data_IF_379913781125
#
_entry.id   IF_379913781125
#
_cell.length_a   1.000
_cell.length_b   1.000
_cell.length_c   1.000
_cell.angle_alpha   90.00
_cell.angle_beta   90.00
_cell.angle_gamma   90.00
#
_symmetry.space_group_name_H-M   'P 1'
#
loop_
_entity.id
_entity.type
_entity.pdbx_description
1 polymer ?
#
# COMPACT_ATOMS: atom_id res chain seq x y z
N UNK A 1 -7.24 -22.02 28.89
CA UNK A 1 -7.42 -23.16 29.77
C UNK A 1 -9.25 -23.80 29.87
N UNK A 2 -9.69 -22.42 29.91
CA UNK A 2 -10.91 -22.60 29.85
C UNK A 2 -12.14 -23.53 28.92
N UNK A 3 -11.68 -23.05 27.88
CA UNK A 3 -12.03 -24.09 26.47
C UNK A 3 -11.44 -25.18 26.22
N UNK A 4 -10.58 -25.85 26.75
CA UNK A 4 -9.63 -27.06 26.81
C UNK A 4 -8.88 -26.75 25.09
N UNK A 5 -9.56 -25.44 24.77
CA UNK A 5 -8.67 -25.38 23.05
C UNK A 5 -7.83 -24.13 23.29
N UNK A 6 -6.50 -24.34 22.55
CA UNK A 6 -5.72 -22.77 22.30
C UNK A 6 -6.34 -21.63 21.32
N UNK A 7 -6.42 -20.96 21.53
CA UNK A 7 -7.13 -19.61 20.37
C UNK A 7 -6.20 -19.75 19.57
N UNK A 8 -7.04 -19.20 17.94
CA UNK A 8 -6.33 -18.30 17.11
C UNK A 8 -6.52 -17.10 17.51
N UNK A 9 -5.64 -16.11 17.07
CA UNK A 9 -5.52 -14.85 17.11
C UNK A 9 -5.56 -14.42 16.14
N UNK A 10 -6.59 -13.48 15.40
CA UNK A 10 -6.82 -12.43 14.33
C UNK A 10 -6.58 -11.02 14.62
N UNK A 11 -5.60 -10.28 14.18
CA UNK A 11 -5.04 -8.96 14.86
C UNK A 11 -5.51 -8.21 13.23
N UNK A 12 -6.44 -7.14 13.41
CA UNK A 12 -6.16 -6.75 12.09
C UNK A 12 -5.78 -4.90 12.57
N UNK A 13 -5.35 -4.48 11.49
CA UNK A 13 -4.78 -3.03 11.27
C UNK A 13 -3.87 -2.69 12.45
N UNK A 14 -2.47 -3.72 12.71
CA UNK A 14 -2.07 -3.81 13.83
C UNK A 14 -1.18 -2.73 13.93
N UNK A 15 -0.78 -1.96 12.61
CA UNK A 15 0.28 -0.87 12.29
C UNK A 15 -0.48 0.28 12.97
N UNK A 16 -1.76 0.94 12.97
CA UNK A 16 -2.71 1.96 13.41
C UNK A 16 -2.08 2.38 14.49
N UNK A 17 -1.07 1.95 15.75
CA UNK A 17 -0.57 2.73 17.02
C UNK A 17 0.62 3.44 16.27
N UNK A 18 1.24 2.91 15.35
CA UNK A 18 2.52 3.25 14.91
C UNK A 18 2.22 4.14 13.67
N UNK A 19 1.32 4.67 13.04
CA UNK A 19 0.80 5.65 12.08
C UNK A 19 0.64 6.42 13.06
N UNK A 20 -0.32 6.62 14.57
CA UNK A 20 -0.16 7.48 15.16
C UNK A 20 1.12 8.45 15.89
N UNK A 21 1.41 7.29 16.11
CA UNK A 21 2.91 7.16 16.30
C UNK A 21 4.27 8.89 15.61
N UNK A 22 3.90 7.90 14.39
CA UNK A 22 4.99 8.58 13.35
C UNK A 22 4.24 9.78 13.19
N UNK A 23 2.67 10.28 13.05
CA UNK A 23 2.56 11.72 13.03
C UNK A 23 2.43 12.86 14.12
N UNK A 24 2.91 12.04 15.11
CA UNK A 24 2.89 12.85 16.43
C UNK A 24 4.93 12.65 16.99
N UNK A 25 5.52 12.16 16.11
CA UNK A 25 6.82 11.73 16.38
C UNK A 25 7.35 11.21 17.79
N UNK A 26 6.91 9.94 18.11
CA UNK A 26 6.62 9.31 19.34
C UNK A 26 6.92 7.67 18.94
N UNK A 27 7.47 7.29 17.56
CA UNK A 27 7.55 5.71 16.83
C UNK A 27 8.75 4.99 17.75
N UNK A 28 9.58 5.45 18.60
CA UNK A 28 10.36 4.75 19.25
C UNK A 28 10.05 4.92 20.72
N UNK A 29 8.98 5.45 21.15
CA UNK A 29 7.95 5.18 22.47
C UNK A 29 7.06 3.84 22.24
N UNK A 30 6.34 4.30 21.46
CA UNK A 30 5.52 3.03 20.60
C UNK A 30 6.09 1.93 20.48
N UNK A 31 7.15 1.85 19.81
CA UNK A 31 7.95 0.45 19.53
C UNK A 31 8.24 -0.08 20.73
N UNK A 32 9.34 1.10 21.49
CA UNK A 32 8.94 0.15 23.26
C UNK A 32 8.39 -0.49 23.64
N UNK A 33 6.88 0.23 23.44
CA UNK A 33 5.48 -0.07 24.46
C UNK A 33 4.93 -1.91 23.31
N UNK A 34 5.24 -1.51 22.20
CA UNK A 34 4.52 -2.77 21.31
C UNK A 34 5.57 -4.22 20.68
N UNK A 35 6.70 -4.64 20.87
CA UNK A 35 7.35 -4.72 21.32
C UNK A 35 6.81 -6.16 22.40
N UNK A 36 7.27 -5.90 23.64
CA UNK A 36 7.31 -6.76 24.82
C UNK A 36 5.86 -7.25 24.64
N UNK A 37 4.70 -6.43 24.24
CA UNK A 37 2.92 -6.60 24.20
C UNK A 37 3.25 -7.92 23.31
N UNK A 38 3.88 -8.00 21.43
CA UNK A 38 3.83 -8.79 20.74
C UNK A 38 4.77 -10.10 21.24
N UNK A 39 5.91 -9.61 21.83
CA UNK A 39 6.47 -10.97 22.27
C UNK A 39 6.21 -11.68 23.17
N UNK A 40 5.41 -10.83 24.10
CA UNK A 40 4.41 -11.75 25.31
C UNK A 40 3.11 -12.91 24.78
N UNK A 41 3.03 -12.20 23.64
CA UNK A 41 1.30 -12.67 22.95
C UNK A 41 1.78 -13.74 22.06
N UNK A 42 3.04 -13.37 21.01
CA UNK A 42 3.46 -14.68 20.00
C UNK A 42 4.49 -15.51 20.24
N UNK A 43 5.67 -15.16 21.31
CA UNK A 43 6.48 -15.52 21.40
C UNK A 43 6.86 -16.82 22.16
N UNK A 44 6.04 -16.23 23.47
CA UNK A 44 6.43 -17.37 24.20
C UNK A 44 5.24 -18.09 24.83
N UNK A 45 4.08 -17.95 24.53
CA UNK A 45 2.78 -18.75 24.68
C UNK A 45 2.62 -20.40 24.15
N UNK A 46 2.81 -21.25 25.01
CA UNK A 46 2.75 -22.67 24.50
C UNK A 46 0.61 -22.72 24.65
N UNK A 47 0.01 -21.53 24.84
CA UNK A 47 -1.40 -20.96 24.78
C UNK A 47 -1.91 -21.24 23.23
N UNK A 48 -1.30 -20.38 22.50
CA UNK A 48 -1.51 -19.92 21.19
C UNK A 48 -1.38 -21.00 20.19
N UNK A 49 -2.62 -21.21 19.22
CA UNK A 49 -2.55 -22.17 18.27
C UNK A 49 -1.86 -21.49 16.82
N UNK A 50 -2.43 -20.55 16.68
CA UNK A 50 -2.22 -19.67 15.07
C UNK A 50 -2.32 -18.50 15.65
N UNK A 51 -1.56 -17.44 14.57
CA UNK A 51 -1.62 -16.30 14.47
C UNK A 51 -1.63 -15.56 13.77
N UNK A 52 -2.88 -14.53 12.77
CA UNK A 52 -2.86 -13.88 11.58
C UNK A 52 -2.71 -12.45 11.66
N UNK A 53 -2.18 -11.83 11.26
CA UNK A 53 -1.76 -10.38 11.48
C UNK A 53 -2.30 -9.83 10.37
N UNK A 54 -2.96 -9.02 9.61
CA UNK A 54 -3.03 -7.78 8.77
C UNK A 54 -2.88 -6.24 9.08
N UNK A 55 -1.97 -6.12 7.52
CA UNK A 55 -1.91 -4.15 7.84
C UNK A 55 -1.23 -4.09 6.93
N UNK A 56 -1.21 -2.50 6.97
CA UNK A 56 -0.84 -1.68 5.43
C UNK A 56 0.46 -1.69 5.54
N UNK A 57 1.55 -1.93 6.65
CA UNK A 57 2.80 -1.56 6.94
C UNK A 57 3.26 -2.38 7.71
N UNK A 58 4.67 -2.64 7.75
CA UNK A 58 5.31 -3.26 9.36
C UNK A 58 5.35 -2.27 10.31
N UNK A 59 4.50 -1.31 10.23
CA UNK A 59 4.81 -0.21 11.44
C UNK A 59 6.02 -0.04 11.66
N UNK A 60 6.57 -0.64 12.15
CA UNK A 60 8.57 0.11 12.61
C UNK A 60 9.07 -1.19 12.35
N UNK A 61 10.78 -0.91 11.70
CA UNK A 61 12.08 -1.74 11.69
C UNK A 61 11.91 -2.51 13.20
N UNK A 62 12.83 -3.61 13.71
CA UNK A 62 13.86 -3.76 14.50
C UNK A 62 12.35 -4.16 15.79
N UNK A 63 11.42 -4.71 15.06
CA UNK A 63 9.75 -5.66 15.67
C UNK A 63 10.68 -6.73 16.03
N UNK A 64 11.12 -7.38 17.38
CA UNK A 64 11.55 -8.98 17.45
C UNK A 64 10.45 -9.60 18.53
N UNK A 65 9.03 -8.97 18.69
CA UNK A 65 8.44 -9.34 19.63
C UNK A 65 7.48 -10.70 18.65
N UNK A 66 7.45 -10.68 17.28
CA UNK A 66 7.13 -11.57 16.47
C UNK A 66 8.03 -13.10 16.05
N UNK A 67 7.76 -14.09 16.52
CA UNK A 67 8.53 -14.57 16.56
C UNK A 67 9.10 -15.65 14.98
N UNK A 68 9.60 -14.85 13.83
CA UNK A 68 10.12 -15.29 12.95
C UNK A 68 8.64 -15.47 11.96
N UNK A 69 7.83 -14.40 11.57
CA UNK A 69 5.86 -14.93 11.11
C UNK A 69 6.84 -15.01 9.87
N UNK A 70 5.99 -15.31 9.15
CA UNK A 70 5.45 -15.39 7.59
C UNK A 70 5.19 -14.55 6.76
N UNK A 71 5.64 -13.54 6.65
CA UNK A 71 5.18 -12.32 6.08
C UNK A 71 4.92 -12.36 4.40
N UNK A 72 3.52 -12.41 4.46
CA UNK A 72 3.29 -11.78 3.06
C UNK A 72 3.08 -10.47 2.71
N UNK A 73 3.34 -10.16 1.37
CA UNK A 73 3.70 -8.81 0.40
C UNK A 73 2.87 -9.22 -0.68
N UNK A 74 2.81 -7.17 -1.14
CA UNK A 74 2.13 -7.81 -2.39
C UNK A 74 2.54 -7.78 -3.90
N UNK A 75 4.40 -7.80 -3.29
CA UNK A 75 5.58 -8.56 -4.40
C UNK A 75 5.71 -9.99 -4.55
N UNK A 76 4.89 -10.66 -3.31
CA UNK A 76 4.93 -11.85 -2.90
C UNK A 76 3.74 -13.04 -3.96
N UNK A 77 4.31 -14.01 -4.18
CA UNK A 77 3.85 -15.06 -4.84
C UNK A 77 2.40 -15.74 -3.89
N UNK A 78 2.62 -15.97 -2.66
CA UNK A 78 1.64 -16.44 -1.71
C UNK A 78 0.59 -15.53 -1.36
N UNK A 79 -0.66 -16.37 -1.70
CA UNK A 79 -1.78 -15.69 -1.68
C UNK A 79 -2.35 -14.66 -2.60
N UNK A 80 -1.42 -14.62 -3.53
CA UNK A 80 -1.45 -13.05 -4.56
C UNK A 80 -2.76 -13.48 -5.23
N UNK A 81 -3.55 -14.47 -5.52
CA UNK A 81 -5.01 -14.09 -5.96
C UNK A 81 -5.89 -13.66 -5.06
N UNK A 82 -5.96 -13.66 -3.82
CA UNK A 82 -6.35 -13.49 -2.58
C UNK A 82 -6.70 -12.05 -2.22
N UNK A 83 -5.83 -11.28 -3.23
CA UNK A 83 -6.06 -9.58 -2.59
C UNK A 83 -7.26 -9.28 -3.34
N UNK A 84 -7.90 -9.98 -4.63
CA UNK A 84 -8.97 -9.38 -4.94
C UNK A 84 -9.75 -10.62 -5.62
N UNK A 85 -10.77 -10.15 -6.77
CA UNK A 85 -11.34 -11.22 -7.20
C UNK A 85 -10.75 -11.63 -8.43
N UNK A 86 -11.08 -12.65 -9.08
CA UNK A 86 -10.41 -13.32 -10.09
C UNK A 86 -11.51 -13.23 -11.54
N UNK A 87 -11.04 -12.90 -12.74
CA UNK A 87 -12.19 -13.44 -13.62
C UNK A 87 -13.24 -13.99 -13.62
N UNK A 88 -13.06 -15.18 -13.16
CA UNK A 88 -14.08 -16.27 -12.64
C UNK A 88 -15.05 -15.75 -11.75
N UNK A 89 -14.27 -15.64 -10.77
CA UNK A 89 -15.16 -15.32 -9.51
C UNK A 89 -15.85 -13.88 -9.94
N UNK A 90 -15.52 -12.51 -10.54
CA UNK A 90 -16.30 -11.91 -11.51
C UNK A 90 -16.94 -12.23 -12.40
N UNK A 91 -17.23 -13.07 -12.73
CA UNK A 91 -18.15 -13.82 -14.20
C UNK A 91 -19.24 -14.12 -13.75
N UNK A 92 -19.08 -15.16 -12.48
CA UNK A 92 -20.02 -16.11 -11.73
C UNK A 92 -20.61 -14.80 -11.06
N UNK A 93 -20.18 -14.20 -10.05
CA UNK A 93 -21.21 -13.00 -9.60
C UNK A 93 -21.96 -12.32 -10.31
N UNK A 94 -21.69 -11.72 -11.02
CA UNK A 94 -22.24 -10.89 -12.60
C UNK A 94 -23.37 -12.13 -13.05
N UNK A 95 -23.50 -13.06 -12.92
CA UNK A 95 -24.20 -14.15 -13.82
C UNK A 95 -25.68 -14.30 -12.56
N UNK A 96 -24.67 -13.87 -11.15
CA UNK A 96 -25.72 -14.27 -10.04
C UNK A 96 -27.01 -13.42 -9.84
N UNK A 97 -26.45 -12.17 -10.31
CA UNK A 97 -26.79 -10.84 -10.29
C UNK A 97 -27.81 -10.48 -11.64
N UNK A 98 -27.63 -11.49 -12.60
CA UNK A 98 -28.18 -11.10 -13.88
C UNK A 98 -27.74 -10.41 -14.67
N UNK A 99 -25.93 -9.96 -14.63
CA UNK A 99 -25.48 -9.29 -15.80
C UNK A 99 -24.48 -10.13 -16.24
N UNK A 100 -23.70 -9.63 -17.56
CA UNK A 100 -23.25 -10.57 -18.11
C UNK A 100 -21.83 -9.88 -18.50
N UNK A 101 -21.53 -8.85 -18.57
CA UNK A 101 -20.64 -7.64 -19.07
C UNK A 101 -19.54 -7.46 -17.88
N UNK A 102 -18.42 -8.80 -18.21
CA UNK A 102 -17.69 -8.86 -16.94
C UNK A 102 -15.88 -8.26 -17.96
N UNK A 103 -16.37 -7.84 -19.47
CA UNK A 103 -15.54 -6.95 -19.93
C UNK A 103 -14.74 -5.45 -19.29
N UNK A 104 -16.32 -4.58 -19.52
CA UNK A 104 -16.64 -3.70 -18.55
C UNK A 104 -16.45 -3.55 -17.30
N UNK A 105 -16.18 -4.60 -16.22
CA UNK A 105 -16.02 -4.42 -14.97
C UNK A 105 -14.33 -4.45 -14.92
N UNK A 106 -13.80 -5.74 -15.52
CA UNK A 106 -11.80 -5.68 -15.51
C UNK A 106 -11.36 -3.97 -16.42
N UNK A 107 -12.37 -3.61 -17.04
CA UNK A 107 -11.89 -2.55 -18.03
C UNK A 107 -11.58 -1.20 -16.75
N UNK A 108 -12.96 -1.07 -15.57
CA UNK A 108 -13.29 -0.28 -14.91
C UNK A 108 -12.26 -0.38 -13.68
N UNK A 109 -12.38 -1.61 -12.92
CA UNK A 109 -12.02 -1.67 -11.30
C UNK A 109 -10.96 -3.02 -11.34
N UNK A 110 -10.32 -3.23 -12.77
CA UNK A 110 -9.49 -4.44 -12.52
C UNK A 110 -8.21 -4.02 -12.73
N UNK A 111 -7.40 -4.89 -13.15
CA UNK A 111 -5.80 -4.11 -13.68
C UNK A 111 -4.59 -4.45 -12.04
N UNK A 112 -6.00 -5.23 -11.22
CA UNK A 112 -4.50 -5.31 -10.17
C UNK A 112 -3.70 -6.64 -9.98
N UNK A 113 -2.38 -6.70 -10.48
CA UNK A 113 -1.62 -7.33 -10.24
C UNK A 113 -0.62 -7.40 -8.68
N UNK A 114 -0.69 -8.61 -7.96
CA UNK A 114 0.21 -9.19 -6.77
C UNK A 114 0.85 -9.89 -7.20
N UNK A 115 2.37 -9.69 -7.07
CA UNK A 115 3.08 -10.84 -7.05
C UNK A 115 3.04 -11.74 -8.44
N UNK A 116 2.79 -12.83 -8.51
CA UNK A 116 2.53 -13.67 -9.65
C UNK A 116 0.90 -14.18 -10.42
N UNK A 117 0.39 -13.21 -9.52
CA UNK A 117 -1.28 -12.97 -10.02
C UNK A 117 -1.94 -12.31 -11.49
N UNK A 118 -2.71 -13.64 -11.70
CA UNK A 118 -3.13 -12.73 -13.03
C UNK A 118 -4.15 -11.83 -12.69
N UNK A 119 -4.43 -10.96 -13.53
CA UNK A 119 -4.85 -9.45 -12.77
C UNK A 119 -6.26 -9.30 -12.55
N UNK A 120 -6.17 -8.65 -11.30
CA UNK A 120 -7.58 -8.94 -10.11
C UNK A 120 -8.66 -7.82 -10.21
N UNK A 121 -9.51 -8.13 -9.91
CA UNK A 121 -10.50 -6.85 -9.88
C UNK A 121 -10.83 -6.46 -8.26
N UNK A 122 -10.50 -4.86 -8.14
CA UNK A 122 -11.22 -4.43 -7.06
C UNK A 122 -12.22 -4.90 -6.10
N UNK A 123 -12.20 -5.42 -4.89
CA UNK A 123 -13.61 -6.02 -4.23
C UNK A 123 -14.52 -5.06 -3.82
N UNK A 124 -13.98 -3.70 -3.22
CA UNK A 124 -14.96 -2.70 -2.78
C UNK A 124 -15.95 -2.34 -3.84
N UNK A 125 -15.03 -1.62 -5.11
CA UNK A 125 -15.86 -1.25 -6.59
C UNK A 125 -16.85 -2.16 -7.14
N UNK A 126 -15.95 -3.24 -7.19
CA UNK A 126 -16.88 -4.29 -7.24
C UNK A 126 -18.15 -4.52 -6.68
N UNK A 127 -17.98 -4.78 -5.55
CA UNK A 127 -19.56 -4.70 -5.12
C UNK A 127 -20.23 -3.79 -4.78
N UNK A 128 -19.91 -2.64 -4.42
CA UNK A 128 -20.71 -1.69 -4.93
C UNK A 128 -21.28 -1.66 -6.44
N UNK A 129 -20.54 -1.88 -7.33
CA UNK A 129 -21.23 -1.81 -8.91
C UNK A 129 -22.01 -3.15 -8.73
N UNK A 130 -22.09 -4.03 -8.16
CA UNK A 130 -22.91 -4.92 -8.03
C UNK A 130 -24.83 -4.79 -7.11
N UNK A 131 -24.29 -3.93 -5.90
CA UNK A 131 -25.07 -3.24 -5.08
C UNK A 131 -26.01 -2.08 -5.99
N UNK A 132 -25.42 -1.10 -6.60
CA UNK A 132 -26.15 -0.24 -7.79
C UNK A 132 -25.92 -0.23 -8.77
N UNK A 133 -25.71 -1.19 -9.60
CA UNK A 133 -25.80 -1.38 -11.05
C UNK A 133 -25.15 -0.64 -11.86
N UNK A 134 -24.64 0.70 -11.62
CA UNK A 134 -23.82 1.77 -12.21
C UNK A 134 -22.33 1.72 -11.78
N UNK A 135 -21.90 2.22 -12.87
CA UNK A 135 -20.32 2.32 -12.53
C UNK A 135 -20.22 4.15 -11.75
N UNK A 136 -19.61 3.95 -10.71
CA UNK A 136 -19.37 4.96 -9.81
C UNK A 136 -18.14 5.84 -10.07
N UNK A 137 -18.02 6.72 -10.56
CA UNK A 137 -16.51 7.63 -10.50
C UNK A 137 -15.65 8.13 -9.01
N UNK A 138 -17.17 7.43 -8.29
CA UNK A 138 -16.94 7.88 -7.01
C UNK A 138 -15.82 7.61 -5.64
N UNK A 139 -14.37 7.27 -6.65
CA UNK A 139 -13.23 6.96 -6.15
C UNK A 139 -12.32 8.07 -5.33
N UNK A 140 -13.25 8.73 -4.22
CA UNK A 140 -12.34 9.68 -3.84
C UNK A 140 -11.41 8.80 -2.88
N UNK A 141 -9.79 9.62 -2.85
CA UNK A 141 -9.06 9.19 -1.95
C UNK A 141 -9.48 9.09 -0.37
N UNK A 142 -9.26 8.35 0.15
CA UNK A 142 -9.43 8.12 1.79
C UNK A 142 -8.82 8.77 2.40
N UNK A 143 -9.13 9.78 3.49
CA UNK A 143 -8.49 10.58 4.35
C UNK A 143 -7.09 10.39 5.18
N UNK A 144 -6.84 9.16 5.41
CA UNK A 144 -5.80 8.30 5.19
C UNK A 144 -4.69 7.91 4.66
N UNK A 145 -4.83 7.74 3.36
CA UNK A 145 -4.30 8.08 2.18
C UNK A 145 -3.82 9.50 1.56
N UNK A 146 -4.65 10.39 2.21
CA UNK A 146 -4.39 11.47 1.78
C UNK A 146 -3.39 12.47 2.73
N UNK A 147 -3.84 12.15 3.79
CA UNK A 147 -2.69 12.18 4.88
C UNK A 147 -0.96 12.28 4.80
N UNK A 148 -1.09 10.39 4.57
CA UNK A 148 0.01 10.00 4.16
C UNK A 148 0.58 10.04 2.66
N UNK A 149 0.23 10.76 1.78
CA UNK A 149 0.08 11.38 0.54
C UNK A 149 0.72 12.51 0.64
N UNK A 150 0.28 13.60 1.47
CA UNK A 150 0.48 15.18 1.63
C UNK A 150 1.73 15.15 2.71
N UNK A 151 1.67 14.10 3.81
CA UNK A 151 2.67 14.18 4.63
C UNK A 151 4.17 13.16 3.86
N UNK A 152 3.84 12.33 2.97
CA UNK A 152 5.33 12.64 2.33
C UNK A 152 6.09 13.30 1.39
N UNK A 153 4.88 14.27 0.74
CA UNK A 153 5.14 15.13 0.06
C UNK A 153 6.23 16.37 0.67
N UNK A 154 5.33 16.73 1.59
CA UNK A 154 6.01 17.97 2.44
C UNK A 154 7.10 17.27 3.59
N UNK A 155 7.48 15.89 3.30
CA UNK A 155 8.85 15.23 4.12
C UNK A 155 9.84 15.49 3.16
N UNK A 156 9.67 15.37 1.74
CA UNK A 156 10.51 15.33 1.12
C UNK A 156 10.83 16.64 0.50
N UNK A 157 12.17 17.05 -0.21
CA UNK A 157 12.94 18.34 -0.12
C UNK A 157 12.34 18.95 -1.43
N UNK A 158 11.29 18.52 -2.18
CA UNK A 158 10.89 18.69 -3.45
C UNK A 158 11.17 17.15 -4.29
N UNK A 159 11.86 16.42 -3.84
CA UNK A 159 12.52 15.47 -5.15
C UNK A 159 11.66 14.53 -5.42
N UNK A 160 10.53 14.19 -4.44
CA UNK A 160 9.12 13.20 -4.72
C UNK A 160 8.63 13.85 -5.86
N UNK A 161 8.15 14.87 -5.66
CA UNK A 161 6.59 15.68 -6.26
C UNK A 161 7.19 15.17 -8.48
N UNK A 162 8.30 15.68 -8.52
CA UNK A 162 8.56 15.44 -9.84
C UNK A 162 8.55 13.57 -10.18
N UNK A 163 8.26 12.73 -9.58
CA UNK A 163 8.87 10.99 -9.66
C UNK A 163 7.02 10.91 -9.90
N UNK A 164 6.38 11.55 -9.09
CA UNK A 164 4.82 11.47 -8.97
C UNK A 164 3.89 11.78 -10.47
N UNK A 165 4.42 12.77 -10.64
CA UNK A 165 3.96 13.55 -11.84
C UNK A 165 4.78 12.71 -13.55
N UNK A 166 6.02 12.00 -12.90
CA UNK A 166 6.27 11.56 -13.89
C UNK A 166 5.68 9.87 -14.37
N UNK A 167 5.09 9.68 -13.19
CA UNK A 167 4.21 8.09 -13.25
C UNK A 167 2.85 8.67 -13.84
N UNK A 168 2.31 9.61 -13.32
CA UNK A 168 1.26 10.36 -13.99
C UNK A 168 0.83 10.55 -15.53
N UNK A 169 2.30 10.68 -16.30
CA UNK A 169 2.38 11.47 -17.52
C UNK A 169 2.78 10.01 -18.15
N UNK A 170 3.57 8.91 -17.57
CA UNK A 170 3.83 7.77 -18.51
C UNK A 170 2.82 6.97 -17.90
N UNK A 171 3.18 5.53 -19.06
CA UNK A 171 2.11 4.63 -18.84
C UNK A 171 2.42 3.86 -17.92
N UNK A 172 4.07 3.38 -17.94
CA UNK A 172 4.33 2.93 -16.47
C UNK A 172 5.56 3.66 -15.99
N UNK A 173 6.19 3.18 -15.22
CA UNK A 173 7.48 3.53 -14.42
C UNK A 173 8.43 2.24 -14.05
N UNK A 174 9.92 2.80 -13.73
CA UNK A 174 10.40 1.97 -13.47
C UNK A 174 11.34 2.18 -11.97
N UNK A 175 10.76 1.48 -10.98
CA UNK A 175 11.27 2.35 -9.26
C UNK A 175 11.81 0.91 -8.68
N UNK A 176 12.73 1.22 -7.69
CA UNK A 176 12.81 0.29 -6.41
C UNK A 176 11.52 0.18 -5.51
N UNK A 177 11.04 -1.15 -5.28
CA UNK A 177 9.85 -1.41 -4.31
C UNK A 177 10.32 -2.47 -3.34
N UNK A 178 10.07 -1.84 -2.03
CA UNK A 178 10.73 -2.67 -0.90
C UNK A 178 8.99 -3.25 -0.63
N UNK A 179 9.63 -3.99 -0.12
CA UNK A 179 8.07 -5.58 0.37
C UNK A 179 7.57 -5.04 1.72
N UNK A 180 8.53 -4.48 2.46
CA UNK A 180 8.17 -4.57 3.69
C UNK A 180 8.50 -2.55 4.02
N UNK A 181 7.45 -1.99 3.74
CA UNK A 181 7.59 -0.55 4.35
C UNK A 181 7.14 -0.11 5.51
N UNK A 182 7.59 0.91 6.12
CA UNK A 182 7.73 1.05 7.79
C UNK A 182 7.32 2.74 7.59
N UNK A 183 6.35 3.44 8.73
CA UNK A 183 6.22 4.74 8.52
C UNK A 183 7.70 5.31 8.77
N UNK A 184 9.17 5.38 9.90
CA UNK A 184 9.98 5.67 9.72
C UNK A 184 10.76 6.09 8.39
N UNK A 185 10.58 4.87 7.62
CA UNK A 185 11.06 4.62 5.92
C UNK A 185 11.06 5.81 5.00
N UNK A 186 9.87 6.78 5.26
CA UNK A 186 9.24 7.95 4.93
C UNK A 186 9.92 9.32 5.19
N UNK A 187 10.72 9.17 6.78
CA UNK A 187 11.24 9.75 6.74
C UNK A 187 12.88 10.42 5.77
N UNK A 188 13.25 9.11 6.32
CA UNK A 188 14.44 8.88 5.31
C UNK A 188 14.71 8.76 4.22
N UNK A 189 13.42 8.43 3.31
CA UNK A 189 13.29 8.07 1.67
C UNK A 189 11.93 8.23 1.63
N UNK A 190 11.74 9.44 0.87
CA UNK A 190 9.79 9.71 0.88
C UNK A 190 9.36 8.90 -0.53
N UNK A 191 10.73 8.34 -1.06
CA UNK A 191 10.14 7.24 -2.10
C UNK A 191 10.01 6.21 -2.18
N UNK A 192 9.48 6.06 -0.66
CA UNK A 192 9.27 4.53 -0.29
C UNK A 192 7.39 4.23 -0.06
N UNK A 193 6.81 5.61 -0.71
CA UNK A 193 5.74 6.09 -0.86
C UNK A 193 5.61 5.29 -2.25
N UNK A 194 6.02 5.06 -3.01
CA UNK A 194 5.21 4.50 -4.42
C UNK A 194 5.19 2.77 -3.39
N UNK A 195 6.30 2.77 -2.99
CA UNK A 195 5.95 0.94 -2.16
C UNK A 195 4.55 0.89 -1.73
N UNK A 196 4.42 1.76 -0.48
CA UNK A 196 2.91 2.40 -0.24
C UNK A 196 1.74 2.10 -0.86
N UNK A 197 1.87 2.92 -1.98
CA UNK A 197 0.83 2.87 -2.89
C UNK A 197 0.43 1.72 -3.31
N UNK A 198 1.54 0.84 -3.83
CA UNK A 198 1.45 -0.42 -4.49
C UNK A 198 0.67 -1.39 -2.98
N UNK A 199 1.04 -1.03 -2.12
CA UNK A 199 0.24 -2.24 -0.81
C UNK A 199 -1.51 -1.61 -1.10
N UNK A 200 -1.78 -0.10 -0.86
CA UNK A 200 -2.68 0.69 -1.28
C UNK A 200 -3.51 0.14 -2.07
N UNK A 201 -3.04 -0.40 -3.43
CA UNK A 201 -3.75 -0.63 -4.71
C UNK A 201 -4.44 0.28 -4.95
N UNK A 202 -3.27 1.37 -5.54
CA UNK A 202 -3.23 2.19 -5.95
C UNK A 202 -2.70 2.55 -7.43
N UNK A 203 -1.56 1.76 -7.00
CA UNK A 203 -0.60 1.53 -8.40
C UNK A 203 -0.29 0.43 -8.43
N UNK A 204 -0.07 -0.67 -9.66
CA UNK A 204 0.42 -1.98 -9.39
C UNK A 204 1.53 -2.62 -10.57
N UNK A 205 1.82 -4.03 -10.45
CA UNK A 205 2.99 -4.04 -11.11
C UNK A 205 2.27 -4.39 -12.65
N UNK A 206 3.35 -3.76 -13.23
CA UNK A 206 3.11 -4.73 -14.85
C UNK A 206 3.37 -5.62 -15.62
N UNK A 207 4.21 -6.39 -14.56
CA UNK A 207 4.76 -7.86 -14.86
C UNK A 207 5.06 -8.44 -13.80
N UNK A 208 4.41 -10.01 -13.24
CA UNK A 208 5.27 -10.26 -11.76
C UNK A 208 6.84 -10.25 -11.75
N UNK A 209 7.29 -10.76 -12.70
CA UNK A 209 9.01 -10.54 -12.62
C UNK A 209 9.72 -9.32 -12.46
N UNK A 210 10.42 -9.12 -11.63
CA UNK A 210 11.42 -7.68 -11.28
C UNK A 210 12.10 -7.52 -12.60
N UNK A 211 12.42 -6.27 -13.00
CA UNK A 211 13.22 -5.98 -14.12
C UNK A 211 14.45 -6.54 -13.36
N UNK A 212 14.85 -6.30 -12.39
CA UNK A 212 16.04 -6.27 -11.68
C UNK A 212 15.89 -6.74 -10.55
N UNK A 213 15.92 -7.99 -9.95
CA UNK A 213 15.90 -8.74 -8.31
C UNK A 213 16.99 -8.08 -7.82
N UNK A 214 17.95 -8.20 -7.91
CA UNK A 214 18.85 -7.45 -6.74
C UNK A 214 18.74 -6.29 -6.46
N UNK A 215 18.20 -5.44 -7.16
CA UNK A 215 18.14 -3.79 -6.58
C UNK A 215 16.47 -3.56 -6.50
N UNK A 216 15.78 -4.83 -6.75
CA UNK A 216 14.26 -4.96 -6.39
C UNK A 216 13.28 -3.89 -7.14
N UNK A 217 14.02 -3.69 -8.75
CA UNK A 217 13.14 -2.83 -9.84
C UNK A 217 12.02 -3.08 -10.36
N UNK A 218 11.19 -2.48 -10.40
CA UNK A 218 10.00 -3.31 -10.69
C UNK A 218 9.42 -2.19 -11.32
N UNK A 219 8.64 -2.94 -12.83
CA UNK A 219 7.77 -1.70 -13.51
C UNK A 219 6.22 -1.14 -12.87
N UNK A 220 5.70 -0.18 -12.55
CA UNK A 220 5.11 0.14 -12.25
C UNK A 220 3.63 0.75 -12.68
N UNK A 221 2.44 0.78 -12.96
CA UNK A 221 1.89 1.28 -13.25
C UNK A 221 0.23 1.46 -12.29
N UNK A 222 -0.74 2.62 -13.56
CA UNK A 222 -1.97 2.20 -13.15
C UNK A 222 -2.52 0.73 -12.90
N UNK A 223 -3.43 0.22 -12.55
CA UNK A 223 -4.08 -0.54 -12.73
C UNK A 223 -5.36 -0.18 -13.81
N UNK A 224 -5.83 0.89 -13.67
CA UNK A 224 -7.43 1.12 -14.06
C UNK A 224 -7.41 2.83 -14.40
N UNK A 225 -8.32 3.56 -15.03
CA UNK A 225 -8.59 4.65 -14.71
C UNK A 225 -8.47 5.46 -13.65
N UNK A 226 -9.80 4.67 -12.99
CA UNK A 226 -9.90 4.84 -11.60
C UNK A 226 -9.24 5.06 -10.40
N UNK A 227 -8.10 4.63 -10.27
CA UNK A 227 -6.85 4.73 -9.58
C UNK A 227 -6.45 5.68 -10.28
N UNK A 228 -5.64 6.17 -11.36
CA UNK A 228 -5.04 7.49 -12.19
C UNK A 228 -5.45 8.25 -11.59
N UNK A 229 -6.93 8.55 -11.87
CA UNK A 229 -7.72 9.87 -11.31
C UNK A 229 -7.69 10.13 -10.01
N UNK A 230 -7.75 8.90 -9.24
CA UNK A 230 -7.80 9.10 -7.65
C UNK A 230 -5.74 9.96 -7.33
N UNK A 231 -5.22 9.32 -8.08
CA UNK A 231 -3.96 9.94 -8.01
C UNK A 231 -3.71 11.40 -8.62
N UNK A 232 -4.28 11.24 -9.68
CA UNK A 232 -4.42 12.69 -10.20
C UNK A 232 -5.08 13.90 -8.84
N UNK A 233 -6.03 13.60 -8.39
CA UNK A 233 -6.50 14.08 -7.34
C UNK A 233 -5.45 14.61 -6.38
N UNK A 234 -4.84 13.44 -5.77
CA UNK A 234 -4.07 13.19 -4.65
C UNK A 234 -2.49 14.47 -5.10
N UNK A 235 -2.51 14.37 -6.23
CA UNK A 235 -0.98 15.28 -6.86
C UNK A 235 -1.51 16.84 -7.20
N UNK A 236 -2.68 16.49 -7.14
CA UNK A 236 -3.48 18.38 -7.32
C UNK A 236 -3.73 18.90 -6.18
N UNK A 237 -3.82 18.15 -5.17
CA UNK A 237 -4.18 18.55 -3.55
C UNK A 237 -2.72 18.76 -3.08
N UNK A 238 -1.91 18.53 -3.86
CA UNK A 238 -0.62 18.20 -3.07
C UNK A 238 0.28 19.35 -3.64
N UNK A 239 0.15 19.71 -4.84
CA UNK A 239 0.81 21.10 -5.49
C UNK A 239 -0.47 22.30 -5.29
N UNK A 240 -1.28 22.06 -4.41
CA UNK A 240 -2.23 23.38 -4.06
C UNK A 240 -2.14 24.00 -2.42
N UNK A 241 -1.07 22.70 -1.93
CA UNK A 241 -0.50 22.62 -0.29
C UNK A 241 0.77 23.78 -0.57
N UNK A 242 0.49 24.08 0.82
CA UNK A 242 1.62 25.71 0.44
C UNK A 242 2.82 25.41 1.22
N UNK A 243 2.68 24.09 1.99
CA UNK A 243 4.00 23.33 2.76
C UNK A 243 4.42 21.85 1.95
N UNK A 244 4.21 21.98 0.51
CA UNK A 244 4.32 21.16 -0.08
C UNK A 244 5.46 21.45 -1.30
N UNK A 245 6.79 21.14 -1.41
CA UNK A 245 7.77 21.88 -2.52
C UNK A 245 7.38 20.76 -3.70
N UNK A 246 7.56 21.64 -4.59
CA UNK A 246 6.80 20.64 -6.13
C UNK A 246 7.79 20.81 -6.97
N UNK A 247 9.15 21.51 -6.32
CA UNK A 247 10.36 21.49 -7.32
C UNK A 247 11.75 21.19 -6.59
N UNK A 248 13.04 20.45 -6.38
CA UNK A 248 13.93 20.32 -5.31
C UNK A 248 14.46 22.07 -5.29
N UNK A 249 15.33 22.30 -3.90
CA UNK A 249 15.32 23.25 -3.74
C UNK A 249 16.60 23.43 -4.48
N UNK A 250 17.41 24.29 -5.44
CA UNK A 250 18.40 24.29 -5.82
C UNK A 250 19.43 25.03 -4.88
N UNK A 251 20.39 24.00 -3.83
CA UNK A 251 21.15 24.97 -3.13
C UNK A 251 22.06 25.47 -3.89
N UNK A 252 21.94 27.51 -3.76
CA UNK A 252 22.78 27.96 -4.11
C UNK A 252 24.13 27.67 -3.66
N UNK A 253 25.00 27.43 -4.78
CA UNK A 253 26.39 26.82 -3.84
C UNK A 253 26.87 28.61 -3.99
N UNK A 254 26.95 29.33 -2.71
CA UNK A 254 27.65 30.57 -2.70
C UNK A 254 29.39 30.03 -3.12
N UNK A 255 29.18 30.50 -4.65
CA UNK A 255 31.24 30.57 -4.86
C UNK A 255 31.97 31.45 -3.71
N UNK A 256 32.51 30.69 -3.23
CA UNK A 256 33.08 31.46 -2.52
C UNK A 256 34.33 31.68 -3.35
N UNK A 257 34.41 33.48 -3.72
CA UNK A 257 35.19 33.65 -4.33
C UNK A 257 37.02 33.75 -3.43
N UNK A 258 37.50 32.94 -4.14
CA UNK A 258 38.80 33.23 -3.92
C UNK A 258 39.73 34.21 -4.01
#
# INVERSE_FOLDING_TARGET
QYFGVKPIIVLDDYDTPFLHAWRHRYVKDMALFMDPLMGLTFKSTQSLSRAVIFSTTYGCRGLDGFNHPDVITATGSKYASDFGFTREEVSEALRLYGLTDTSSVESRYGGFVFGESSPLVKPQSFIRFLSQRTFTDNAVPNELTTDLFLTACRRSDGSLYPVLQSLLAQDSLTTAVTDIVTYPDFDTNPAELLSLLLTFGLITLTDSDAVDISRRLYRIAFPNEETRRIFRELLNTAASSPDVKTAPEFCHFKRRSF
#
